data_IF_977022043573
#
_entry.id   IF_977022043573
#
_cell.length_a   1.000
_cell.length_b   1.000
_cell.length_c   1.000
_cell.angle_alpha   90.00
_cell.angle_beta   90.00
_cell.angle_gamma   90.00
#
_symmetry.space_group_name_H-M   'P 1'
#
loop_
_entity.id
_entity.type
_entity.pdbx_description
1 polymer ?
#
# COMPACT_ATOMS: atom_id res chain seq x y z
N UNK A 1 15.50 -16.23 -10.33
CA UNK A 1 16.55 -16.00 -10.93
C UNK A 1 15.98 -14.06 -11.26
N UNK A 2 14.83 -14.32 -11.97
CA UNK A 2 14.57 -12.58 -12.06
C UNK A 2 14.05 -11.84 -11.36
N UNK A 3 13.40 -12.57 -9.91
CA UNK A 3 13.24 -12.09 -8.92
C UNK A 3 14.30 -11.58 -7.55
N UNK A 4 15.14 -12.46 -7.72
CA UNK A 4 16.49 -12.16 -7.42
C UNK A 4 17.17 -11.60 -7.63
N UNK A 5 17.52 -11.11 -8.61
CA UNK A 5 17.79 -9.94 -9.85
C UNK A 5 17.83 -8.37 -9.27
N UNK A 6 15.79 -8.59 -9.28
CA UNK A 6 15.60 -7.52 -8.67
C UNK A 6 15.64 -7.14 -7.66
N UNK A 7 15.15 -8.14 -6.69
CA UNK A 7 15.70 -7.71 -4.62
C UNK A 7 17.27 -7.00 -4.55
N UNK A 8 17.84 -7.83 -5.23
CA UNK A 8 19.49 -7.58 -5.07
C UNK A 8 19.85 -6.03 -5.40
N UNK A 9 19.22 -5.44 -6.97
CA UNK A 9 19.59 -4.36 -7.48
C UNK A 9 18.75 -3.22 -6.27
N UNK A 10 17.45 -3.47 -5.34
CA UNK A 10 16.54 -2.68 -4.67
C UNK A 10 17.30 -2.28 -3.40
N UNK A 11 17.99 -3.57 -3.15
CA UNK A 11 18.64 -3.60 -2.18
C UNK A 11 20.14 -2.60 -1.85
N UNK A 12 20.75 -2.37 -2.80
CA UNK A 12 21.67 -1.93 -3.55
C UNK A 12 21.21 -0.39 -3.25
N UNK A 13 19.80 0.02 -3.72
CA UNK A 13 19.52 1.04 -4.46
C UNK A 13 19.69 2.02 -2.19
N UNK A 14 18.99 0.81 -1.63
CA UNK A 14 18.66 1.36 -0.22
C UNK A 14 19.66 1.27 0.33
N UNK A 15 20.66 0.90 0.44
CA UNK A 15 21.90 0.72 0.94
C UNK A 15 22.59 2.86 0.49
N UNK A 16 22.69 2.31 -0.65
CA UNK A 16 23.61 4.07 -1.54
C UNK A 16 22.83 5.26 -0.74
N UNK A 17 21.23 4.99 -0.59
CA UNK A 17 20.59 5.96 0.09
C UNK A 17 20.86 5.66 1.59
N UNK A 18 20.61 4.90 2.75
CA UNK A 18 20.96 4.69 3.88
C UNK A 18 22.47 5.76 4.37
N UNK A 19 23.80 5.54 3.13
CA UNK A 19 24.92 5.91 3.88
C UNK A 19 25.02 7.55 3.62
N UNK A 20 23.82 7.96 2.52
CA UNK A 20 23.49 9.61 2.37
C UNK A 20 22.57 9.98 3.66
N UNK A 21 22.01 9.73 4.58
CA UNK A 21 21.51 10.06 5.46
C UNK A 21 22.02 10.35 7.01
N UNK A 22 22.02 11.32 7.74
CA UNK A 22 22.64 11.34 9.10
C UNK A 22 22.05 10.60 9.86
N UNK A 23 22.56 10.81 11.41
CA UNK A 23 21.50 9.86 12.22
C UNK A 23 20.10 10.11 12.78
N UNK A 24 20.04 11.77 12.44
CA UNK A 24 19.23 12.18 13.11
C UNK A 24 18.05 12.36 12.10
N UNK A 25 17.98 12.43 10.54
CA UNK A 25 17.17 11.80 9.64
C UNK A 25 16.66 10.62 9.46
N UNK A 26 17.99 9.47 9.69
CA UNK A 26 17.12 8.10 10.02
C UNK A 26 16.39 7.58 11.24
N UNK A 27 16.63 8.38 12.27
CA UNK A 27 15.61 8.30 13.53
C UNK A 27 14.09 8.95 13.45
N UNK A 28 13.93 9.88 12.23
CA UNK A 28 12.66 10.67 12.10
C UNK A 28 12.09 9.57 10.98
N UNK A 29 12.81 8.66 10.42
CA UNK A 29 12.14 7.77 9.41
C UNK A 29 11.44 6.82 10.08
N UNK A 30 11.94 6.59 11.54
CA UNK A 30 11.04 5.76 12.03
C UNK A 30 9.66 6.01 12.84
N UNK A 31 8.83 6.98 12.54
CA UNK A 31 8.11 7.57 12.78
C UNK A 31 7.40 8.40 11.80
N UNK A 32 5.81 8.00 11.86
CA UNK A 32 4.56 9.22 10.69
C UNK A 32 5.25 10.56 10.92
N UNK A 33 4.74 11.24 9.68
CA UNK A 33 4.92 12.65 9.95
C UNK A 33 3.34 13.11 10.59
N UNK A 34 2.53 12.13 10.53
CA UNK A 34 0.94 12.57 10.98
C UNK A 34 0.36 11.08 10.73
N UNK A 35 -1.29 10.68 11.40
CA UNK A 35 -1.69 9.79 11.43
C UNK A 35 -1.48 8.55 9.89
N UNK A 36 -1.20 9.38 8.81
CA UNK A 36 -1.64 8.59 7.65
C UNK A 36 -0.55 8.84 6.45
N UNK A 37 0.66 9.75 7.14
CA UNK A 37 1.83 10.36 6.38
C UNK A 37 3.60 9.42 6.98
N UNK A 38 4.13 8.84 6.23
CA UNK A 38 5.53 9.00 6.86
C UNK A 38 5.89 10.16 6.47
N UNK A 39 7.74 10.25 7.76
CA UNK A 39 8.14 11.45 7.25
C UNK A 39 8.85 11.20 5.79
N UNK A 40 9.52 12.23 5.36
CA UNK A 40 9.76 12.72 4.52
C UNK A 40 11.38 13.57 4.96
N UNK A 41 12.13 13.41 3.75
CA UNK A 41 13.93 14.40 4.07
C UNK A 41 13.59 15.52 2.67
N UNK A 42 13.46 16.42 3.11
CA UNK A 42 14.02 17.42 1.76
C UNK A 42 14.84 17.06 1.06
N UNK A 43 16.17 17.58 1.59
CA UNK A 43 17.39 17.38 1.15
C UNK A 43 17.86 16.44 -0.06
N UNK A 44 17.17 15.26 0.13
CA UNK A 44 16.99 13.58 -0.45
C UNK A 44 15.57 13.72 -1.10
N UNK A 45 15.02 14.79 -1.22
CA UNK A 45 13.91 14.76 -2.25
C UNK A 45 13.00 13.50 -1.87
N UNK A 46 12.90 12.98 -0.90
CA UNK A 46 12.56 11.76 -0.16
C UNK A 46 10.61 12.28 0.05
N UNK A 47 10.01 11.69 -0.74
CA UNK A 47 8.34 11.74 -0.54
C UNK A 47 7.79 10.98 0.31
N UNK A 48 7.05 12.17 1.13
CA UNK A 48 5.79 11.33 2.26
C UNK A 48 5.25 10.36 1.66
N UNK A 49 4.99 9.29 1.78
CA UNK A 49 3.89 8.25 1.53
C UNK A 49 2.73 8.21 2.43
N UNK A 50 2.25 8.53 1.80
CA UNK A 50 0.34 8.00 1.85
C UNK A 50 0.13 6.83 2.43
N UNK A 51 -0.20 6.34 3.64
CA UNK A 51 -0.87 5.28 3.94
C UNK A 51 -2.37 5.08 4.11
N UNK A 52 -3.15 4.12 4.04
CA UNK A 52 -4.71 4.76 4.63
C UNK A 52 -5.02 2.85 5.03
N UNK A 53 -5.98 3.12 6.03
CA UNK A 53 -6.85 2.11 6.03
C UNK A 53 -7.75 1.31 5.01
N UNK A 54 -7.37 -0.10 4.90
CA UNK A 54 -8.92 -0.85 3.92
C UNK A 54 -8.47 -2.31 4.11
N UNK A 55 -8.85 -3.19 4.67
CA UNK A 55 -8.76 -4.71 4.12
C UNK A 55 -9.56 -5.03 3.37
N UNK A 56 -10.72 -4.31 3.00
CA UNK A 56 -11.82 -4.73 2.07
C UNK A 56 -12.69 -3.27 1.25
N UNK A 57 -11.30 -2.58 1.05
CA UNK A 57 -11.89 -1.38 0.38
C UNK A 57 -10.77 -0.19 0.74
N UNK A 58 -10.28 0.80 0.15
CA UNK A 58 -10.11 1.88 0.62
C UNK A 58 -10.69 3.25 1.47
N UNK A 59 -10.18 3.71 2.55
CA UNK A 59 -10.86 4.53 3.13
C UNK A 59 -9.61 5.68 3.67
N UNK A 60 -9.71 6.70 2.32
CA UNK A 60 -9.00 7.72 2.76
C UNK A 60 -10.57 8.91 3.24
N UNK A 61 -9.60 9.67 4.27
CA UNK A 61 -10.06 10.99 4.84
C UNK A 61 -9.83 11.91 3.30
N UNK A 62 -10.76 13.28 3.63
CA UNK A 62 -11.45 13.97 2.67
C UNK A 62 -10.30 14.99 3.28
N UNK A 63 -9.67 16.05 2.45
CA UNK A 63 -9.04 16.89 2.77
C UNK A 63 -8.55 18.15 4.05
N UNK A 64 -10.12 17.92 4.93
CA UNK A 64 -10.39 18.44 5.93
C UNK A 64 -9.66 17.91 7.00
N UNK A 65 -8.48 17.54 7.59
CA UNK A 65 -8.33 16.62 8.94
C UNK A 65 -9.21 17.81 10.22
N UNK A 66 -9.80 17.35 10.20
CA UNK A 66 -10.57 17.40 11.66
C UNK A 66 -10.66 15.96 12.80
N UNK A 67 -10.42 16.83 13.87
CA UNK A 67 -10.14 15.59 14.38
C UNK A 67 -10.70 14.95 15.05
N UNK A 68 -12.02 14.67 14.65
CA UNK A 68 -13.47 14.20 15.11
C UNK A 68 -14.23 12.85 14.02
N UNK A 69 -13.43 12.78 13.17
CA UNK A 69 -14.14 11.65 11.91
C UNK A 69 -15.81 11.80 11.30
N UNK A 70 -15.94 12.96 11.33
CA UNK A 70 -16.82 13.81 10.43
C UNK A 70 -17.10 13.66 9.22
N UNK A 71 -15.38 13.91 8.80
CA UNK A 71 -15.26 14.02 7.25
C UNK A 71 -15.77 12.82 6.38
N UNK A 72 -16.27 13.57 5.15
CA UNK A 72 -16.93 12.58 4.40
C UNK A 72 -15.67 11.62 3.84
N UNK A 73 -15.72 10.70 3.74
CA UNK A 73 -14.31 9.39 2.85
C UNK A 73 -14.43 9.69 1.29
N UNK A 74 -13.29 9.63 0.95
CA UNK A 74 -13.53 9.83 -0.51
C UNK A 74 -14.42 8.68 -0.98
N UNK A 75 -15.48 8.61 -2.12
CA UNK A 75 -16.54 7.54 -2.53
C UNK A 75 -15.30 6.67 -2.89
N UNK A 76 -15.22 5.26 -2.54
CA UNK A 76 -14.79 4.47 -2.67
C UNK A 76 -15.51 2.83 -2.54
N UNK A 77 -15.24 1.74 -3.53
CA UNK A 77 -15.87 0.87 -3.41
C UNK A 77 -15.85 -0.24 -1.65
N UNK A 78 -16.88 -0.39 -1.79
CA UNK A 78 -16.88 -1.06 -0.37
C UNK A 78 -16.93 -2.83 -0.67
N UNK A 79 -15.50 -3.70 -0.79
CA UNK A 79 -15.94 -4.71 -0.76
C UNK A 79 -16.16 -5.51 0.08
N UNK A 80 -17.07 -7.04 -0.31
CA UNK A 80 -17.13 -8.45 0.50
C UNK A 80 -15.62 -8.25 1.92
N UNK A 81 -15.95 -8.73 3.08
CA UNK A 81 -15.14 -8.37 4.03
C UNK A 81 -14.45 -9.73 3.50
N UNK A 82 -13.45 -10.14 4.14
CA UNK A 82 -12.04 -10.86 4.23
C UNK A 82 -12.61 -12.18 4.24
N UNK A 83 -14.19 -12.16 5.19
CA UNK A 83 -14.60 -13.67 5.68
C UNK A 83 -15.74 -14.20 4.53
N UNK A 84 -16.37 -13.10 4.26
CA UNK A 84 -17.33 -13.09 2.94
C UNK A 84 -16.28 -14.29 1.08
N UNK A 85 -15.03 -13.19 1.63
CA UNK A 85 -13.96 -13.40 0.38
C UNK A 85 -13.64 -15.12 0.68
N UNK A 86 -12.95 -14.99 1.86
CA UNK A 86 -12.36 -16.41 2.47
C UNK A 86 -13.68 -17.66 2.13
N UNK A 87 -14.74 -17.24 2.48
CA UNK A 87 -16.04 -18.20 2.08
C UNK A 87 -15.90 -18.78 0.81
N UNK A 88 -15.58 -17.98 -0.21
CA UNK A 88 -15.68 -18.34 -1.41
C UNK A 88 -14.85 -19.45 -1.98
N UNK A 89 -13.65 -19.47 -1.63
CA UNK A 89 -12.67 -20.82 -1.41
C UNK A 89 -11.89 -20.10 -3.10
N UNK A 90 -11.76 -19.08 -3.40
CA UNK A 90 -11.66 -18.97 -4.65
C UNK A 90 -10.95 -17.69 -5.06
N UNK A 91 -9.48 -18.53 -5.52
CA UNK A 91 -8.49 -17.49 -5.68
C UNK A 91 -8.08 -16.46 -6.97
N UNK A 92 -8.83 -16.39 -7.67
CA UNK A 92 -8.84 -15.75 -8.56
C UNK A 92 -9.96 -14.32 -8.10
N UNK A 93 -11.12 -14.44 -7.53
CA UNK A 93 -11.79 -13.51 -6.99
C UNK A 93 -11.23 -12.84 -6.05
N UNK A 94 -10.70 -13.83 -5.15
CA UNK A 94 -9.70 -12.95 -4.41
C UNK A 94 -8.32 -11.67 -4.87
N UNK A 95 -7.50 -12.61 -6.40
CA UNK A 95 -6.85 -11.70 -7.05
C UNK A 95 -7.41 -10.04 -7.84
N UNK A 96 -8.86 -10.47 -7.93
CA UNK A 96 -9.76 -9.30 -9.03
C UNK A 96 -9.86 -8.15 -7.48
N UNK A 97 -10.36 -8.66 -6.37
CA UNK A 97 -10.94 -8.29 -5.79
C UNK A 97 -9.15 -7.01 -4.96
N UNK A 98 -8.37 -7.35 -4.95
CA UNK A 98 -7.44 -6.93 -4.58
C UNK A 98 -6.31 -6.13 -5.64
N UNK A 99 -6.80 -6.37 -7.26
CA UNK A 99 -6.97 -5.32 -8.15
C UNK A 99 -7.50 -4.14 -8.14
N UNK A 100 -8.60 -4.78 -7.84
CA UNK A 100 -9.69 -3.23 -8.05
C UNK A 100 -9.03 -2.19 -6.66
N UNK A 101 -8.97 -3.23 -5.48
CA UNK A 101 -8.36 -1.96 -4.36
C UNK A 101 -7.09 -1.35 -4.77
N UNK A 102 -6.05 -1.79 -5.82
CA UNK A 102 -4.82 -1.28 -5.97
C UNK A 102 -5.09 -0.19 -7.31
N UNK A 103 -6.08 -0.33 -7.58
CA UNK A 103 -6.54 0.48 -8.88
C UNK A 103 -7.29 1.78 -8.35
N UNK A 104 -8.09 1.88 -7.10
CA UNK A 104 -8.54 2.64 -6.35
C UNK A 104 -7.58 3.70 -5.56
N UNK A 105 -6.66 2.74 -4.64
CA UNK A 105 -5.51 3.40 -4.11
C UNK A 105 -4.91 4.39 -5.45
N UNK A 106 -4.42 3.60 -6.50
CA UNK A 106 -3.89 4.93 -7.05
C UNK A 106 -4.28 5.94 -7.73
N UNK A 107 -5.58 5.81 -8.21
CA UNK A 107 -6.26 7.27 -8.34
C UNK A 107 -6.52 7.79 -7.53
N UNK A 108 -6.15 7.59 -5.64
CA UNK A 108 -6.03 8.34 -4.80
C UNK A 108 -5.33 8.79 -4.04
N UNK A 109 -4.15 8.42 -5.20
CA UNK A 109 -2.78 8.87 -4.51
C UNK A 109 -2.02 8.11 -3.22
N UNK A 110 -2.91 7.46 -3.06
CA UNK A 110 -2.49 5.94 -1.61
C UNK A 110 -1.09 5.57 -1.89
N UNK A 111 0.11 5.39 -1.31
CA UNK A 111 1.29 4.45 -1.89
C UNK A 111 1.13 3.22 -0.90
N UNK A 112 0.32 2.91 -0.04
CA UNK A 112 -0.09 1.85 1.01
C UNK A 112 -1.64 1.65 1.64
N UNK A 113 -1.71 0.74 1.29
CA UNK A 113 -3.31 0.35 2.36
C UNK A 113 -2.94 -0.70 2.98
N UNK A 114 -3.34 -0.62 4.66
CA UNK A 114 -3.44 -1.32 5.42
C UNK A 114 -3.82 -2.20 5.35
N UNK A 115 -3.64 -3.48 4.89
CA UNK A 115 -4.37 -4.94 4.73
C UNK A 115 -4.02 -6.29 3.82
N UNK A 116 -4.06 -6.92 3.53
CA UNK A 116 -4.99 -7.95 4.14
C UNK A 116 -4.89 -8.32 5.42
N UNK A 117 -6.14 -8.11 6.77
CA UNK A 117 -6.07 -8.58 8.10
C UNK A 117 -5.90 -10.22 7.72
N UNK A 118 -4.57 -10.67 8.19
CA UNK A 118 -4.60 -12.21 7.69
C UNK A 118 -4.30 -12.95 9.60
N UNK A 119 -4.88 -12.43 10.38
CA UNK A 119 -4.86 -13.28 11.88
C UNK A 119 -5.84 -14.27 12.11
N UNK A 120 -5.66 -15.14 13.05
CA UNK A 120 -6.58 -16.53 13.19
C UNK A 120 -7.77 -16.30 13.97
N UNK A 121 -8.58 -16.40 13.58
CA UNK A 121 -10.02 -16.76 14.60
C UNK A 121 -10.03 -17.75 14.89
N UNK A 122 -8.90 -17.68 16.43
CA UNK A 122 -9.09 -18.94 17.35
C UNK A 122 -10.28 -18.84 18.41
N UNK A 123 -10.90 -18.21 18.27
CA UNK A 123 -12.56 -18.21 18.92
C UNK A 123 -13.65 -17.54 18.02
N UNK A 124 -14.92 -18.19 18.42
CA UNK A 124 -15.92 -17.37 17.37
C UNK A 124 -16.42 -16.15 17.65
N UNK A 125 -15.96 -15.50 18.83
CA UNK A 125 -16.41 -14.24 19.15
C UNK A 125 -15.21 -12.92 18.75
N UNK A 126 -14.22 -13.54 17.97
CA UNK A 126 -13.37 -12.69 17.36
C UNK A 126 -13.03 -12.44 15.53
N UNK A 127 -12.85 -11.43 15.53
CA UNK A 127 -12.96 -10.93 13.91
C UNK A 127 -11.74 -10.84 13.32
N UNK A 128 -10.97 -11.74 12.46
CA UNK A 128 -10.45 -11.74 11.85
C UNK A 128 -9.74 -13.24 11.50
N UNK A 129 -9.46 -13.52 9.67
CA UNK A 129 -9.92 -14.77 8.92
C UNK A 129 -8.50 -15.20 8.15
N UNK A 130 -8.40 -16.11 8.38
CA UNK A 130 -7.31 -17.10 7.18
C UNK A 130 -8.08 -18.45 7.12
N UNK A 131 -8.29 -18.92 6.22
CA UNK A 131 -7.95 -20.28 5.18
C UNK A 131 -7.90 -20.34 3.86
N UNK A 132 -7.36 -19.43 2.89
CA UNK A 132 -6.73 -19.28 1.29
C UNK A 132 -5.23 -18.55 1.68
N UNK A 133 -4.43 -18.24 1.96
CA UNK A 133 -3.11 -16.96 1.87
C UNK A 133 -1.97 -17.87 2.41
N UNK A 134 -1.47 -19.36 1.67
CA UNK A 134 -0.21 -18.88 1.83
C UNK A 134 0.58 -18.87 0.94
N UNK A 135 0.42 -18.45 -0.33
CA UNK A 135 0.87 -18.12 -1.92
C UNK A 135 0.74 -17.01 -2.50
N UNK A 136 -0.16 -16.02 -1.53
CA UNK A 136 -0.84 -14.66 -2.50
C UNK A 136 -0.15 -13.53 -1.53
N UNK A 137 0.69 -13.75 -0.99
CA UNK A 137 1.07 -12.83 -0.22
C UNK A 137 2.07 -11.70 -0.56
N UNK A 138 2.87 -11.85 -2.20
CA UNK A 138 4.11 -11.41 -2.63
C UNK A 138 3.18 -11.01 -4.06
N UNK A 139 2.19 -10.89 -3.87
CA UNK A 139 1.43 -9.89 -5.14
C UNK A 139 0.71 -9.39 -5.04
N UNK A 140 0.33 -8.61 -3.89
CA UNK A 140 -0.75 -7.39 -3.16
C UNK A 140 0.23 -6.62 -3.02
N UNK A 141 1.89 -6.40 -2.06
CA UNK A 141 2.27 -5.42 -2.01
C UNK A 141 3.25 -4.53 -2.98
N UNK A 142 3.05 -5.21 -4.37
CA UNK A 142 4.01 -4.75 -5.20
C UNK A 142 3.37 -4.14 -6.51
N UNK A 143 1.96 -4.00 -6.52
CA UNK A 143 1.66 -3.23 -7.78
C UNK A 143 1.12 -2.15 -7.84
N UNK A 144 1.70 -0.95 -6.58
CA UNK A 144 1.66 0.44 -6.72
C UNK A 144 2.64 0.60 -7.13
N UNK A 145 3.95 0.32 -7.35
CA UNK A 145 4.95 0.77 -8.20
C UNK A 145 4.90 0.24 -9.41
N UNK A 146 4.87 -0.43 -10.35
CA UNK A 146 4.95 -1.08 -11.36
C UNK A 146 4.15 -0.05 -12.60
N UNK A 147 3.67 0.82 -12.44
CA UNK A 147 2.93 1.68 -13.62
C UNK A 147 3.60 2.56 -13.59
N UNK A 148 4.14 3.55 -12.40
CA UNK A 148 4.62 4.64 -12.61
C UNK A 148 5.50 5.01 -13.60
N UNK A 149 6.63 3.97 -14.00
CA UNK A 149 7.54 3.85 -14.66
C UNK A 149 7.36 4.31 -16.48
N UNK A 150 5.75 4.32 -16.71
CA UNK A 150 5.33 4.78 -18.31
C UNK A 150 5.23 6.03 -18.21
N UNK A 151 5.27 6.50 -17.02
CA UNK A 151 5.42 8.42 -17.41
C UNK A 151 6.27 9.62 -17.01
N UNK A 152 7.78 8.86 -17.29
CA UNK A 152 8.82 9.86 -17.18
C UNK A 152 10.15 9.15 -18.32
N UNK A 153 9.42 9.98 -19.49
CA UNK A 153 10.24 9.98 -20.45
C UNK A 153 10.07 9.41 -22.12
N UNK A 154 9.34 9.89 -22.96
CA UNK A 154 9.04 9.63 -24.00
C UNK A 154 9.02 11.30 -24.86
N UNK A 155 9.89 12.30 -25.17
CA UNK A 155 9.48 13.15 -25.70
C UNK A 155 10.11 12.45 -27.18
N UNK A 156 9.11 12.34 -28.37
CA UNK A 156 9.34 12.22 -29.56
C UNK A 156 8.16 12.29 -30.90
N UNK A 157 7.82 13.23 -31.36
CA UNK A 157 7.31 13.79 -31.98
C UNK A 157 5.72 13.19 -32.24
N UNK A 158 4.89 14.25 -32.51
CA UNK A 158 3.54 14.79 -33.45
C UNK A 158 3.67 14.06 -34.84
N UNK A 159 3.39 13.89 -35.79
CA UNK A 159 2.67 13.35 -37.18
C UNK A 159 2.28 11.85 -37.03
#
# INVERSE_FOLDING_TARGET
MMNEIKHNSIQAQVEAWMEQLTVSEKCSLLSGSGFWHTQNIDRLETPKLMLTDGPHGLRKQGEKEDHLGQNESVPATCFPSEAGLAASWNREIAKAQGRAIGVECRNEDVHVILGPGLNIKRSPCVVAILSIYRKILISLLILARLYRRSTVGWSGHFA
#
